data_IF_652344795121
#
_entry.id   IF_652344795121
#
_cell.length_a   1.000
_cell.length_b   1.000
_cell.length_c   1.000
_cell.angle_alpha   90.00
_cell.angle_beta   90.00
_cell.angle_gamma   90.00
#
_symmetry.space_group_name_H-M   'P 1'
#
loop_
_entity.id
_entity.type
_entity.pdbx_description
1 polymer ?
#
# COMPACT_ATOMS: atom_id res chain seq x y z
N UNK A 1 59.03 -16.16 -11.09
CA UNK A 1 59.17 -17.29 -10.32
C UNK A 1 58.13 -17.58 -9.91
N UNK A 2 57.45 -18.26 -10.45
CA UNK A 2 55.70 -19.34 -11.02
C UNK A 2 55.83 -19.66 -9.29
N UNK A 3 54.69 -19.97 -8.64
CA UNK A 3 55.06 -20.96 -7.90
C UNK A 3 53.16 -21.12 -8.13
N UNK A 4 52.66 -22.60 -8.81
CA UNK A 4 51.15 -22.93 -8.79
C UNK A 4 50.62 -23.67 -7.39
N UNK A 5 49.45 -23.09 -7.10
CA UNK A 5 49.42 -24.35 -6.17
C UNK A 5 47.92 -24.81 -6.37
N UNK A 6 48.06 -26.32 -6.39
CA UNK A 6 47.39 -27.50 -6.55
C UNK A 6 45.85 -27.41 -6.66
N UNK A 7 44.98 -28.10 -7.18
CA UNK A 7 43.86 -28.67 -6.93
C UNK A 7 43.63 -29.55 -5.52
N UNK A 8 42.56 -29.90 -5.08
CA UNK A 8 42.44 -31.14 -4.17
C UNK A 8 40.93 -31.18 -3.99
N UNK A 9 39.86 -31.62 -4.49
CA UNK A 9 38.42 -32.00 -3.81
C UNK A 9 38.74 -33.28 -3.07
N UNK A 10 37.81 -33.54 -2.55
CA UNK A 10 37.46 -35.03 -2.28
C UNK A 10 36.00 -35.58 -2.76
N UNK A 11 35.89 -36.34 -3.03
CA UNK A 11 34.90 -37.14 -3.97
C UNK A 11 34.25 -37.82 -2.68
N UNK A 12 33.10 -38.41 -2.35
CA UNK A 12 32.04 -39.50 -2.40
C UNK A 12 32.45 -40.19 -1.30
N UNK A 13 31.05 -40.72 -0.50
CA UNK A 13 31.19 -42.01 0.06
C UNK A 13 29.05 -42.22 0.35
N UNK A 14 28.69 -43.31 -0.96
CA UNK A 14 27.45 -43.71 -0.20
C UNK A 14 27.08 -44.46 0.48
N UNK A 15 26.22 -44.86 1.46
CA UNK A 15 25.39 -46.12 1.21
C UNK A 15 24.14 -45.67 2.30
N UNK A 16 23.33 -45.53 2.34
CA UNK A 16 21.68 -46.50 1.98
C UNK A 16 21.20 -46.98 3.23
N UNK A 17 19.74 -47.36 3.73
CA UNK A 17 19.46 -48.12 4.23
C UNK A 17 17.68 -47.79 4.55
N UNK A 18 16.66 -48.49 4.05
CA UNK A 18 15.72 -48.51 4.35
C UNK A 18 15.20 -48.43 5.87
N UNK A 19 14.35 -48.27 6.20
CA UNK A 19 12.50 -48.41 5.84
C UNK A 19 11.43 -49.03 6.66
N UNK A 20 10.50 -48.85 6.04
CA UNK A 20 8.77 -49.35 7.45
C UNK A 20 8.48 -47.99 7.38
N UNK A 21 7.08 -47.93 7.09
CA UNK A 21 5.53 -49.02 7.42
C UNK A 21 4.90 -48.69 8.37
N UNK A 22 3.86 -47.77 8.65
CA UNK A 22 2.97 -48.05 9.39
C UNK A 22 2.48 -46.66 9.85
N UNK A 23 1.07 -46.14 10.01
CA UNK A 23 -0.21 -47.05 9.66
C UNK A 23 -1.32 -45.97 9.86
N UNK A 24 -2.65 -46.13 9.16
CA UNK A 24 -3.40 -45.00 9.31
C UNK A 24 -4.11 -44.66 10.65
N UNK A 25 -4.18 -43.42 10.63
CA UNK A 25 -4.89 -43.07 11.92
C UNK A 25 -5.92 -41.90 11.19
N UNK A 26 -7.26 -42.39 10.94
CA UNK A 26 -8.01 -41.49 10.47
C UNK A 26 -9.10 -40.66 11.43
N UNK A 27 -8.76 -39.40 11.72
CA UNK A 27 -9.79 -38.36 13.03
C UNK A 27 -10.36 -37.32 11.47
N UNK A 28 -11.25 -37.89 12.12
CA UNK A 28 -12.88 -36.96 11.24
C UNK A 28 -13.09 -35.52 11.64
N UNK A 29 -12.47 -34.64 11.03
CA UNK A 29 -12.59 -33.17 11.02
C UNK A 29 -14.30 -32.87 10.59
N UNK A 30 -14.92 -32.22 10.75
CA UNK A 30 -16.26 -31.79 10.93
C UNK A 30 -16.21 -30.70 10.21
N UNK A 31 -17.48 -31.21 9.42
CA UNK A 31 -17.47 -30.47 7.88
C UNK A 31 -17.65 -29.17 7.73
N UNK A 32 -16.92 -28.48 6.80
CA UNK A 32 -16.51 -26.84 6.63
C UNK A 32 -18.17 -26.68 5.66
N UNK A 33 -18.67 -25.46 7.23
CA UNK A 33 -19.78 -24.94 6.48
C UNK A 33 -19.76 -24.32 4.91
N UNK A 34 -20.75 -23.82 4.38
CA UNK A 34 -21.17 -23.47 2.64
C UNK A 34 -19.86 -21.99 2.65
N UNK A 35 -18.84 -21.90 1.83
CA UNK A 35 -18.48 -20.50 1.57
C UNK A 35 -19.59 -19.80 1.00
N UNK A 36 -19.93 -18.63 1.38
CA UNK A 36 -20.71 -17.99 0.80
C UNK A 36 -19.82 -17.00 -0.50
N UNK A 37 -20.44 -17.84 -1.12
CA UNK A 37 -19.82 -16.90 -2.41
C UNK A 37 -20.35 -15.50 -2.60
N UNK A 38 -19.19 -14.88 -2.43
CA UNK A 38 -18.56 -13.10 -2.29
C UNK A 38 -19.39 -13.23 -4.27
N UNK A 39 -20.34 -12.99 -4.24
CA UNK A 39 -20.29 -12.43 -5.67
C UNK A 39 -19.43 -11.50 -5.90
N UNK A 40 -18.27 -11.61 -6.59
CA UNK A 40 -17.24 -10.64 -7.53
C UNK A 40 -17.94 -9.82 -8.64
N UNK A 41 -19.04 -9.09 -8.27
CA UNK A 41 -19.09 -8.21 -9.22
C UNK A 41 -18.32 -7.56 -10.09
N UNK A 42 -18.36 -7.69 -11.39
CA UNK A 42 -17.00 -7.49 -12.64
C UNK A 42 -17.20 -6.34 -12.47
N UNK A 43 -16.86 -5.46 -11.12
CA UNK A 43 -15.99 -3.96 -11.34
C UNK A 43 -15.21 -3.98 -12.53
N UNK A 44 -15.06 -2.75 -13.30
CA UNK A 44 -13.54 -2.31 -14.26
C UNK A 44 -12.42 -2.17 -13.00
N UNK A 45 -11.18 -3.16 -13.01
CA UNK A 45 -10.46 -2.48 -12.08
C UNK A 45 -9.68 -1.22 -13.00
N UNK A 46 -10.01 0.09 -12.49
CA UNK A 46 -9.40 1.45 -12.89
C UNK A 46 -8.38 1.34 -12.78
N UNK A 47 -7.19 1.53 -13.52
CA UNK A 47 -5.51 1.21 -13.04
C UNK A 47 -5.58 2.63 -12.50
N UNK A 48 -5.07 2.05 -10.82
CA UNK A 48 -4.34 3.08 -9.90
C UNK A 48 -3.43 4.11 -11.03
N UNK A 49 -2.49 3.88 -11.96
CA UNK A 49 -2.20 4.42 -12.92
C UNK A 49 -2.53 5.38 -13.49
N UNK A 50 -4.03 5.56 -14.01
CA UNK A 50 -5.18 6.56 -13.94
C UNK A 50 -5.49 7.49 -13.26
N UNK A 51 -4.64 8.20 -13.01
CA UNK A 51 -5.27 9.57 -12.05
C UNK A 51 -6.25 10.24 -12.75
N UNK A 52 -7.80 10.55 -12.06
CA UNK A 52 -8.73 10.93 -12.52
C UNK A 52 -8.78 12.12 -13.36
N UNK A 53 -8.71 12.24 -14.23
CA UNK A 53 -8.68 13.48 -14.83
C UNK A 53 -9.67 14.95 -14.98
N UNK A 54 -9.87 14.68 -13.46
CA UNK A 54 -10.90 15.48 -13.03
C UNK A 54 -10.39 17.16 -12.66
N UNK A 55 -10.73 17.69 -11.47
CA UNK A 55 -10.06 19.47 -11.89
C UNK A 55 -8.62 19.99 -11.98
N UNK A 56 -7.78 18.72 -11.73
CA UNK A 56 -6.11 19.05 -12.38
C UNK A 56 -6.23 19.56 -13.59
N UNK A 57 -7.28 19.53 -14.67
CA UNK A 57 -7.40 19.66 -16.48
C UNK A 57 -8.03 21.19 -16.17
N UNK A 58 -8.82 22.04 -15.32
CA UNK A 58 -9.32 23.03 -14.60
C UNK A 58 -8.04 24.28 -13.80
N UNK A 59 -7.05 23.36 -13.30
CA UNK A 59 -5.82 24.04 -13.19
C UNK A 59 -5.20 24.63 -13.77
N UNK A 60 -4.46 23.84 -14.76
CA UNK A 60 -3.65 23.74 -15.68
C UNK A 60 -3.86 24.92 -17.16
N UNK A 61 -5.59 25.18 -17.26
CA UNK A 61 -5.86 25.98 -18.20
C UNK A 61 -6.11 26.96 -17.59
N UNK A 62 -6.37 27.58 -16.30
CA UNK A 62 -6.65 28.19 -15.35
C UNK A 62 -4.89 29.56 -15.47
N UNK A 63 -4.37 28.50 -15.36
CA UNK A 63 -2.57 28.66 -14.95
C UNK A 63 -2.07 29.02 -16.12
N UNK A 64 -2.57 28.50 -17.20
CA UNK A 64 -2.34 28.72 -18.59
C UNK A 64 -2.68 29.94 -19.24
N UNK A 65 -3.49 30.65 -18.79
CA UNK A 65 -4.43 31.67 -18.76
C UNK A 65 -3.96 33.28 -18.25
N UNK A 66 -3.34 32.72 -16.89
CA UNK A 66 -3.17 33.80 -16.22
C UNK A 66 -1.47 33.83 -16.43
N UNK A 67 -0.52 33.41 -17.35
CA UNK A 67 0.99 33.43 -16.97
C UNK A 67 1.10 33.22 -18.77
N UNK A 68 0.33 33.47 -19.56
CA UNK A 68 0.29 33.40 -21.19
C UNK A 68 1.12 32.06 -21.75
N UNK A 69 1.20 30.94 -20.91
CA UNK A 69 1.96 29.98 -21.28
C UNK A 69 0.97 29.33 -22.61
N UNK A 70 2.23 29.01 -23.82
CA UNK A 70 1.93 28.12 -25.07
C UNK A 70 0.83 27.21 -24.92
N UNK A 71 0.05 26.27 -25.74
CA UNK A 71 -0.29 25.66 -25.61
C UNK A 71 0.39 24.56 -25.40
N UNK A 72 1.26 24.29 -26.17
CA UNK A 72 2.31 23.21 -26.30
C UNK A 72 2.82 22.52 -24.91
N UNK A 73 2.83 23.54 -23.87
CA UNK A 73 3.39 23.57 -22.43
C UNK A 73 2.15 23.24 -21.78
N UNK A 74 1.07 23.63 -21.83
CA UNK A 74 0.00 23.27 -20.91
C UNK A 74 -0.08 21.64 -21.07
N UNK A 75 0.16 20.86 -21.90
CA UNK A 75 0.57 19.45 -21.37
C UNK A 75 1.25 18.95 -20.91
N UNK A 76 2.34 19.77 -20.68
CA UNK A 76 3.68 19.34 -19.55
C UNK A 76 3.19 19.76 -18.38
N UNK A 77 2.42 20.90 -17.94
CA UNK A 77 1.99 21.28 -16.76
C UNK A 77 0.88 19.76 -16.20
N UNK A 78 0.15 20.03 -17.35
CA UNK A 78 -0.50 18.66 -16.73
C UNK A 78 -0.14 17.74 -16.14
N UNK A 79 0.46 17.05 -16.84
CA UNK A 79 1.56 15.72 -16.83
C UNK A 79 2.40 16.25 -15.52
N UNK A 80 3.00 17.31 -15.11
CA UNK A 80 3.73 18.01 -13.76
C UNK A 80 2.50 17.83 -12.61
N UNK A 81 1.31 18.25 -12.53
CA UNK A 81 0.91 18.14 -11.91
C UNK A 81 -0.19 16.87 -11.20
N UNK A 82 -0.38 15.88 -12.47
CA UNK A 82 -0.28 14.59 -11.99
C UNK A 82 0.45 13.59 -11.89
N UNK A 83 1.67 13.85 -12.28
CA UNK A 83 2.80 13.37 -11.14
C UNK A 83 3.06 14.12 -9.85
N UNK A 84 2.43 15.06 -9.33
CA UNK A 84 2.55 15.43 -8.02
C UNK A 84 1.51 15.86 -7.43
N UNK A 85 0.23 14.92 -8.17
CA UNK A 85 -0.83 14.69 -7.27
C UNK A 85 -0.89 13.72 -6.06
N UNK A 86 -0.16 13.15 -5.95
CA UNK A 86 0.53 12.15 -5.36
C UNK A 86 1.44 12.53 -3.70
N UNK A 87 1.91 14.29 -4.12
CA UNK A 87 2.67 14.50 -3.16
C UNK A 87 4.29 14.24 -3.22
N UNK A 88 4.89 14.34 -2.47
CA UNK A 88 6.12 14.47 -2.38
C UNK A 88 6.87 12.36 -2.98
N UNK A 89 5.27 11.77 -3.26
CA UNK A 89 5.68 10.24 -3.31
C UNK A 89 5.76 10.08 -4.91
N UNK A 90 5.61 11.13 -5.80
CA UNK A 90 5.31 11.03 -7.00
C UNK A 90 7.26 11.32 -7.68
N UNK A 91 7.70 11.88 -6.85
CA UNK A 91 9.33 12.12 -6.49
C UNK A 91 10.60 11.62 -6.36
N UNK A 92 9.84 10.20 -5.17
CA UNK A 92 10.73 9.65 -4.28
C UNK A 92 11.47 8.41 -4.77
N UNK A 93 10.75 7.98 -6.08
CA UNK A 93 11.46 6.52 -7.02
C UNK A 93 12.92 7.37 -7.52
N UNK A 94 14.14 6.61 -7.08
CA UNK A 94 15.72 6.55 -7.56
C UNK A 94 15.28 7.11 -9.39
N UNK A 95 15.98 7.68 -9.53
CA UNK A 95 16.34 8.19 -11.26
C UNK A 95 16.95 7.06 -11.36
N UNK A 96 17.46 5.83 -12.69
CA UNK A 96 18.20 5.13 -12.58
C UNK A 96 19.38 5.73 -13.13
N UNK A 97 20.32 5.17 -12.98
CA UNK A 97 21.71 4.60 -13.00
C UNK A 97 22.48 3.93 -13.65
N UNK A 98 21.38 2.68 -14.48
CA UNK A 98 21.63 1.35 -14.78
C UNK A 98 23.42 0.87 -13.61
N UNK A 99 23.94 0.08 -14.35
CA UNK A 99 24.89 -0.57 -13.60
C UNK A 99 25.68 0.56 -12.40
N UNK A 100 25.62 1.72 -12.08
CA UNK A 100 26.11 2.45 -10.97
C UNK A 100 24.72 2.93 -10.79
N UNK A 101 23.30 1.84 -10.06
CA UNK A 101 22.31 2.41 -9.08
C UNK A 101 22.80 1.66 -7.78
N UNK A 102 22.74 2.80 -6.98
CA UNK A 102 22.84 1.63 -5.55
C UNK A 102 22.18 0.46 -4.95
N UNK A 103 21.45 0.62 -5.82
CA UNK A 103 20.06 -1.08 -5.57
C UNK A 103 20.40 -2.15 -7.10
N UNK A 104 21.35 -1.90 -7.47
CA UNK A 104 21.81 -2.39 -9.33
C UNK A 104 21.60 -4.37 -8.79
N UNK A 105 22.11 -4.61 -7.36
CA UNK A 105 22.41 -6.14 -7.11
C UNK A 105 21.00 -6.69 -6.96
N UNK A 106 19.84 -5.91 -6.45
CA UNK A 106 18.81 -6.11 -6.55
C UNK A 106 17.52 -6.02 -7.39
N UNK A 107 18.68 -5.16 -8.79
CA UNK A 107 17.09 -5.10 -9.43
C UNK A 107 16.74 -5.62 -10.71
N UNK A 108 15.54 -5.93 -11.01
CA UNK A 108 14.95 -6.82 -12.02
C UNK A 108 15.57 -7.02 -13.33
N UNK A 109 15.93 -5.73 -13.67
CA UNK A 109 16.30 -5.49 -15.20
C UNK A 109 17.69 -5.97 -15.18
N UNK A 110 18.75 -6.12 -14.10
CA UNK A 110 19.98 -6.57 -13.96
C UNK A 110 19.89 -8.05 -14.46
N UNK A 111 18.78 -8.67 -13.33
CA UNK A 111 18.89 -10.03 -13.03
C UNK A 111 18.29 -10.56 -14.47
N UNK A 112 17.08 -9.68 -15.67
CA UNK A 112 16.55 -10.50 -16.61
C UNK A 112 17.89 -9.92 -17.58
N UNK A 113 18.65 -9.15 -17.80
CA UNK A 113 19.50 -8.84 -18.79
C UNK A 113 19.07 -7.88 -19.55
N UNK A 114 18.04 -7.16 -19.54
CA UNK A 114 17.70 -6.37 -19.95
C UNK A 114 17.86 -4.74 -20.05
N UNK A 115 17.24 -4.33 -20.69
CA UNK A 115 18.05 -2.16 -21.16
C UNK A 115 17.55 -1.31 -19.75
N UNK A 116 18.20 -0.76 -19.14
CA UNK A 116 18.40 0.17 -18.25
C UNK A 116 17.44 1.65 -18.89
N UNK A 117 16.39 1.79 -18.44
CA UNK A 117 15.99 3.29 -18.49
C UNK A 117 16.37 4.26 -17.77
N UNK A 118 17.40 4.95 -18.36
CA UNK A 118 18.47 5.25 -17.78
C UNK A 118 17.92 6.74 -17.66
N UNK A 119 18.10 7.33 -16.39
CA UNK A 119 17.56 8.64 -16.17
C UNK A 119 16.26 9.18 -16.14
N UNK A 120 15.44 7.68 -16.42
CA UNK A 120 14.24 8.22 -16.05
C UNK A 120 13.98 7.54 -14.57
N UNK A 121 12.68 7.65 -13.88
CA UNK A 121 12.28 7.18 -12.73
C UNK A 121 11.98 5.85 -12.66
N UNK A 122 13.00 5.16 -11.24
CA UNK A 122 13.06 3.48 -11.27
C UNK A 122 11.42 2.89 -11.73
N UNK A 123 11.16 2.01 -12.47
CA UNK A 123 9.54 1.43 -12.71
C UNK A 123 9.06 0.70 -11.77
N UNK A 124 10.50 -0.18 -10.97
CA UNK A 124 10.18 -1.23 -9.64
C UNK A 124 9.55 -0.66 -8.23
N UNK A 125 10.11 0.51 -8.18
CA UNK A 125 9.69 1.32 -7.03
C UNK A 125 8.86 2.38 -7.03
N UNK A 126 8.28 2.93 -8.47
CA UNK A 126 6.75 3.20 -8.76
C UNK A 126 5.88 2.09 -8.63
N UNK A 127 5.92 0.38 -8.83
CA UNK A 127 5.27 -0.46 -8.63
C UNK A 127 5.25 -1.17 -7.79
N UNK A 128 6.36 -0.83 -6.68
CA UNK A 128 6.29 -1.13 -4.97
C UNK A 128 5.24 -0.20 -4.63
N UNK A 129 5.49 1.27 -4.71
CA UNK A 129 4.76 2.20 -3.89
C UNK A 129 3.39 1.93 -4.30
N UNK A 130 3.09 1.55 -5.76
CA UNK A 130 1.59 1.24 -6.24
C UNK A 130 0.96 0.31 -5.71
N UNK A 131 1.30 -0.98 -5.36
CA UNK A 131 1.37 -2.48 -5.02
C UNK A 131 0.98 -1.73 -3.27
N UNK A 132 1.78 -1.26 -2.26
CA UNK A 132 1.52 -0.93 -1.36
C UNK A 132 -0.11 0.06 -0.83
N UNK A 133 0.01 1.12 -1.34
CA UNK A 133 -0.83 1.75 -1.73
C UNK A 133 -2.00 0.80 -1.83
N UNK A 134 -1.73 0.15 -2.88
CA UNK A 134 -3.54 -0.62 -3.45
C UNK A 134 -3.52 -2.06 -2.27
N UNK A 135 -2.77 -2.59 -1.72
CA UNK A 135 -2.80 -3.31 -0.51
C UNK A 135 -3.73 -2.89 0.47
N UNK A 136 -3.49 -1.68 0.89
CA UNK A 136 -3.75 -0.66 1.63
C UNK A 136 -5.54 -0.41 1.67
N UNK A 137 -5.13 0.08 0.81
CA UNK A 137 -7.18 0.38 -0.17
C UNK A 137 -7.66 -0.44 0.33
N UNK A 138 -7.06 -2.35 -0.26
CA UNK A 138 -8.17 -3.28 0.12
C UNK A 138 -8.07 -3.60 1.33
N UNK A 139 -7.13 -2.99 2.15
CA UNK A 139 -7.57 -4.04 3.97
C UNK A 139 -8.66 -2.40 4.35
N UNK A 140 -8.28 -1.89 3.95
CA UNK A 140 -9.07 -0.36 4.60
C UNK A 140 -10.68 -0.77 3.99
N UNK A 141 -10.46 -1.06 2.91
CA UNK A 141 -12.15 -1.30 1.97
C UNK A 141 -13.02 -0.15 1.55
N UNK A 142 -11.47 0.59 0.89
CA UNK A 142 -11.88 1.70 -0.03
C UNK A 142 -12.11 1.64 -1.52
N UNK A 143 -13.36 1.10 -2.35
CA UNK A 143 -13.81 1.05 -3.13
C UNK A 143 -13.53 1.67 -4.23
N UNK A 144 -13.74 3.00 -3.99
CA UNK A 144 -13.35 4.80 -4.38
C UNK A 144 -12.37 5.30 -4.17
N UNK A 145 -11.26 5.06 -4.53
CA UNK A 145 -10.11 6.42 -4.25
C UNK A 145 -10.23 7.17 -4.87
N UNK A 146 -11.12 7.35 -5.99
CA UNK A 146 -11.56 9.01 -6.71
C UNK A 146 -12.14 9.82 -6.19
N UNK A 147 -12.79 9.55 -4.87
CA UNK A 147 -14.22 10.09 -4.35
C UNK A 147 -13.38 11.24 -3.03
N UNK A 148 -13.61 12.77 -3.08
CA UNK A 148 -13.12 13.40 -2.42
C UNK A 148 -13.59 12.87 -0.67
N UNK A 149 -13.99 11.69 -0.29
CA UNK A 149 -14.60 11.73 1.08
C UNK A 149 -13.01 10.82 1.11
N UNK A 150 -12.83 10.67 0.37
CA UNK A 150 -11.15 9.56 0.98
C UNK A 150 -9.89 10.27 0.51
N UNK A 151 -9.99 11.79 0.27
CA UNK A 151 -8.93 12.93 0.52
C UNK A 151 -8.00 12.17 0.71
N UNK A 152 -8.16 12.48 2.47
CA UNK A 152 -7.37 12.40 3.59
C UNK A 152 -6.50 11.05 3.75
N UNK A 153 -7.81 10.10 3.01
CA UNK A 153 -6.97 9.01 3.19
C UNK A 153 -6.09 8.22 2.48
N UNK A 154 -6.03 9.07 1.09
CA UNK A 154 -4.83 8.92 -0.16
C UNK A 154 -3.90 9.48 0.26
N UNK A 155 -3.59 10.69 0.86
CA UNK A 155 -2.74 11.37 1.39
C UNK A 155 -1.87 10.37 2.18
N UNK A 156 -2.39 10.15 3.25
CA UNK A 156 -1.84 9.60 4.49
C UNK A 156 -1.24 7.81 3.86
N UNK A 157 -2.00 7.29 2.99
CA UNK A 157 -1.56 6.20 2.16
C UNK A 157 0.01 6.16 1.70
N UNK A 158 -0.64 7.00 0.76
CA UNK A 158 0.98 7.44 -0.33
C UNK A 158 2.17 8.19 0.79
N UNK A 159 1.50 8.65 1.42
CA UNK A 159 2.87 8.85 2.57
C UNK A 159 3.53 7.93 3.38
N UNK A 160 2.73 6.72 4.12
CA UNK A 160 2.74 6.15 4.23
C UNK A 160 3.49 4.97 3.28
N UNK A 161 3.36 4.41 2.35
CA UNK A 161 4.33 3.54 1.08
C UNK A 161 5.39 4.44 0.96
N UNK A 162 5.61 5.47 0.72
CA UNK A 162 6.72 6.43 0.72
C UNK A 162 7.28 6.03 1.57
N UNK A 163 7.27 6.04 3.43
CA UNK A 163 7.96 5.60 4.38
C UNK A 163 8.32 4.37 4.18
N UNK A 164 7.47 3.39 4.10
CA UNK A 164 8.28 1.84 3.47
C UNK A 164 8.84 1.43 2.75
N UNK A 165 8.72 2.69 1.39
CA UNK A 165 9.80 2.60 0.11
C UNK A 165 11.52 2.98 0.77
N UNK A 166 11.52 3.76 1.94
CA UNK A 166 12.57 4.32 2.23
C UNK A 166 13.31 3.39 2.78
N UNK A 167 12.13 2.58 4.17
CA UNK A 167 12.82 1.44 4.91
C UNK A 167 13.30 -0.34 4.34
N UNK A 168 12.46 -0.05 3.14
CA UNK A 168 12.86 -1.18 2.45
C UNK A 168 14.64 -0.65 1.45
N UNK A 169 14.78 0.56 1.15
CA UNK A 169 15.99 1.18 0.98
C UNK A 169 17.06 0.97 1.89
N UNK A 170 16.05 1.24 2.98
CA UNK A 170 17.99 1.20 4.20
C UNK A 170 17.62 -0.35 4.59
N UNK A 171 16.63 -1.59 4.71
CA UNK A 171 16.89 -2.26 4.94
C UNK A 171 17.90 -3.41 3.88
N UNK A 172 17.85 -3.04 2.61
CA UNK A 172 18.81 -3.63 1.65
C UNK A 172 20.29 -2.88 1.60
N UNK A 173 20.10 -1.60 2.02
CA UNK A 173 21.28 -1.42 2.60
C UNK A 173 22.13 -2.17 3.52
N UNK A 174 21.75 -1.90 4.60
CA UNK A 174 21.78 -2.93 5.98
C UNK A 174 22.04 -4.41 5.86
N UNK A 175 21.54 -5.23 4.77
CA UNK A 175 21.64 -6.52 4.34
C UNK A 175 23.03 -6.56 3.30
N UNK A 176 23.58 -4.93 2.95
CA UNK A 176 24.73 -5.23 2.25
C UNK A 176 26.05 -5.39 3.19
N UNK A 177 25.83 -4.17 4.10
CA UNK A 177 26.79 -4.06 4.94
C UNK A 177 27.29 -5.29 5.85
N UNK A 178 26.22 -5.72 6.75
CA UNK A 178 25.93 -6.62 7.76
C UNK A 178 25.92 -6.62 9.07
N UNK A 179 26.72 -5.08 8.94
CA UNK A 179 26.93 -5.00 10.42
C UNK A 179 25.94 -3.55 10.67
N UNK A 180 25.68 -4.38 12.40
CA UNK A 180 24.38 -2.82 12.68
C UNK A 180 25.06 -1.81 13.57
N UNK A 181 26.66 -2.34 14.26
CA UNK A 181 27.28 -1.61 14.64
C UNK A 181 28.74 -1.07 13.76
N UNK A 182 28.84 0.03 13.88
CA UNK A 182 29.98 0.49 12.81
C UNK A 182 30.80 1.44 13.87
N UNK A 183 32.25 0.89 13.38
CA UNK A 183 33.31 1.94 14.13
C UNK A 183 33.18 3.48 13.70
N UNK A 184 33.05 4.45 14.29
CA UNK A 184 32.97 5.85 13.91
C UNK A 184 34.18 6.78 14.42
N UNK A 185 34.87 7.33 14.04
CA UNK A 185 36.42 8.12 14.68
C UNK A 185 35.07 9.71 14.93
N UNK A 186 35.51 9.32 16.24
CA UNK A 186 34.53 10.60 17.25
C UNK A 186 35.61 11.78 17.61
N UNK A 187 36.80 11.45 17.29
CA UNK A 187 37.76 12.50 17.77
C UNK A 187 39.37 11.89 17.65
N UNK A 188 40.41 12.89 17.93
CA UNK A 188 41.66 12.55 17.92
C UNK A 188 41.97 13.16 19.38
N UNK A 189 43.02 11.83 19.96
CA UNK A 189 43.36 11.83 21.00
C UNK A 189 44.35 13.34 21.02
N UNK A 190 44.63 13.65 22.32
CA UNK A 190 46.02 14.69 22.49
C UNK A 190 47.11 14.74 21.67
N UNK A 191 47.36 13.27 21.17
CA UNK A 191 48.88 12.55 20.82
C UNK A 191 48.33 12.23 19.43
N UNK A 192 47.74 12.66 18.66
CA UNK A 192 47.15 12.82 17.30
C UNK A 192 46.18 11.23 16.54
N UNK A 193 45.86 10.26 18.16
CA UNK A 193 45.77 9.28 17.34
C UNK A 193 44.10 9.22 17.26
N UNK A 194 43.69 8.55 16.69
CA UNK A 194 42.06 8.48 16.03
C UNK A 194 41.35 7.70 17.16
N UNK A 195 40.57 8.05 17.76
CA UNK A 195 40.06 7.60 19.09
C UNK A 195 38.50 7.01 18.29
N UNK A 196 37.91 5.71 18.01
CA UNK A 196 36.80 5.35 17.38
C UNK A 196 35.47 5.03 18.79
N UNK A 197 34.67 5.29 17.97
CA UNK A 197 33.47 4.89 19.00
C UNK A 197 32.68 3.63 18.29
N UNK A 198 31.86 3.05 19.05
CA UNK A 198 31.27 2.22 18.49
C UNK A 198 29.43 2.59 18.16
N UNK A 199 28.67 3.13 17.01
CA UNK A 199 27.55 4.11 16.61
C UNK A 199 27.01 3.02 15.69
N UNK A 200 25.80 2.77 16.54
CA UNK A 200 24.90 2.41 15.45
C UNK A 200 24.59 2.83 14.00
N UNK A 201 24.28 1.64 13.35
CA UNK A 201 24.25 2.04 11.75
C UNK A 201 23.19 3.17 11.26
N UNK A 202 23.67 3.78 10.45
CA UNK A 202 22.42 5.11 10.03
C UNK A 202 21.41 4.31 9.23
N UNK A 203 21.64 3.06 8.67
CA UNK A 203 20.45 2.86 7.73
C UNK A 203 19.30 1.78 9.18
N UNK A 204 20.19 1.83 10.33
CA UNK A 204 19.17 1.33 11.92
C UNK A 204 18.12 2.06 12.23
N UNK A 205 19.01 3.02 12.29
CA UNK A 205 18.04 4.68 12.46
C UNK A 205 17.29 5.22 11.86
N UNK A 206 17.26 5.01 10.50
CA UNK A 206 16.88 5.39 9.37
C UNK A 206 15.41 4.48 9.45
N UNK A 207 15.58 2.62 9.62
CA UNK A 207 13.84 2.23 9.90
C UNK A 207 13.65 2.37 11.51
N UNK A 208 14.50 2.70 12.53
CA UNK A 208 13.49 2.98 13.62
C UNK A 208 12.48 3.97 13.56
N UNK A 209 12.91 5.25 13.04
CA UNK A 209 12.22 6.64 13.21
C UNK A 209 10.97 6.20 12.07
N UNK A 210 11.37 5.62 10.99
CA UNK A 210 10.46 5.40 10.29
C UNK A 210 9.38 4.59 10.72
N UNK A 211 9.72 3.78 11.02
CA UNK A 211 8.99 2.59 11.94
C UNK A 211 8.06 3.09 12.79
N UNK A 212 8.60 3.89 13.43
CA UNK A 212 7.57 5.07 14.36
C UNK A 212 6.13 5.88 13.45
N UNK A 213 6.87 6.23 12.83
CA UNK A 213 6.35 7.76 11.91
C UNK A 213 5.17 6.45 11.03
N UNK A 214 5.41 4.81 10.23
CA UNK A 214 4.61 4.53 9.94
C UNK A 214 3.47 4.07 10.85
N UNK A 215 3.61 3.71 12.29
CA UNK A 215 2.67 3.36 13.16
C UNK A 215 1.78 4.47 13.58
N UNK A 216 2.46 5.67 13.33
CA UNK A 216 1.24 7.13 13.72
C UNK A 216 0.41 7.10 12.44
N UNK A 217 1.07 7.29 11.20
CA UNK A 217 -0.32 6.71 10.05
C UNK A 217 -0.70 6.01 10.19
N UNK A 218 -0.46 4.78 10.24
CA UNK A 218 -2.02 3.23 10.66
C UNK A 218 -3.09 3.64 11.67
N UNK A 219 -2.17 4.19 12.42
CA UNK A 219 -2.92 4.61 13.65
C UNK A 219 -4.12 5.78 13.45
N UNK A 220 -3.73 7.15 12.51
CA UNK A 220 -4.59 8.16 12.26
C UNK A 220 -5.15 7.70 11.06
N UNK A 221 -4.96 6.90 10.41
CA UNK A 221 -5.93 5.78 9.19
C UNK A 221 -6.96 5.39 10.09
N UNK A 222 -7.16 4.62 11.08
CA UNK A 222 -8.02 3.97 11.85
C UNK A 222 -8.86 5.03 12.41
N UNK A 223 -8.26 6.38 12.93
CA UNK A 223 -9.07 7.16 13.71
C UNK A 223 -10.06 8.14 13.05
N UNK A 224 -9.19 8.47 11.60
CA UNK A 224 -10.10 9.14 10.25
C UNK A 224 -11.60 8.39 10.30
N UNK A 225 -11.24 7.08 10.73
CA UNK A 225 -12.69 5.98 10.46
C UNK A 225 -13.50 5.75 11.57
N UNK A 226 -12.98 5.86 12.84
CA UNK A 226 -13.82 6.11 14.13
C UNK A 226 -15.06 7.09 13.72
N UNK A 227 -13.80 8.62 13.51
CA UNK A 227 -14.32 9.70 13.41
C UNK A 227 -15.74 9.70 12.50
N UNK A 228 -15.21 9.12 11.64
CA UNK A 228 -16.63 8.75 10.46
C UNK A 228 -17.55 8.01 10.90
N UNK A 229 -17.06 6.94 11.93
CA UNK A 229 -18.47 6.63 12.53
C UNK A 229 -19.00 7.10 13.57
N UNK A 230 -18.22 7.73 14.14
CA UNK A 230 -19.10 8.89 15.52
C UNK A 230 -19.33 9.57 14.77
N UNK A 231 -19.44 10.75 13.90
CA UNK A 231 -20.16 11.49 13.45
C UNK A 231 -21.87 10.72 12.83
N UNK A 232 -21.06 9.90 12.19
CA UNK A 232 -22.50 9.61 11.35
C UNK A 232 -23.62 9.13 12.37
N UNK A 233 -23.12 8.28 13.95
CA UNK A 233 -23.92 8.32 14.87
C UNK A 233 -24.11 9.27 15.76
N UNK A 234 -23.53 10.38 15.56
CA UNK A 234 -23.67 11.91 16.29
C UNK A 234 -25.03 12.31 15.85
N UNK A 235 -25.20 11.91 14.36
CA UNK A 235 -26.35 12.49 13.04
C UNK A 235 -27.24 11.78 13.71
N UNK A 236 -27.18 10.50 14.02
CA UNK A 236 -28.47 9.88 14.38
C UNK A 236 -28.62 9.99 16.23
N UNK A 237 -29.33 11.01 16.29
CA UNK A 237 -29.83 10.93 17.54
C UNK A 237 -30.84 9.81 17.94
N UNK A 238 -30.92 9.72 19.27
CA UNK A 238 -32.11 8.74 19.79
C UNK A 238 -33.50 9.51 19.09
N UNK A 239 -33.83 10.31 18.77
CA UNK A 239 -34.92 11.07 18.70
C UNK A 239 -35.32 11.04 17.00
N UNK A 240 -34.24 11.25 16.31
CA UNK A 240 -34.21 10.87 15.00
C UNK A 240 -34.47 9.55 14.71
N UNK A 241 -33.99 8.42 15.19
CA UNK A 241 -34.27 6.91 15.26
C UNK A 241 -35.46 6.68 15.57
N UNK A 242 -35.53 6.88 16.68
CA UNK A 242 -36.98 7.19 17.05
C UNK A 242 -38.33 7.55 15.90
N UNK A 243 -38.31 8.54 15.63
CA UNK A 243 -38.88 9.04 14.45
C UNK A 243 -38.80 8.34 13.36
N UNK A 244 -37.72 7.95 12.87
CA UNK A 244 -37.44 6.74 11.57
C UNK A 244 -38.35 5.65 12.10
N UNK A 245 -38.32 5.38 12.89
CA UNK A 245 -38.56 3.84 13.21
C UNK A 245 -40.26 3.89 13.58
N UNK A 246 -41.28 4.76 13.99
CA UNK A 246 -42.32 5.44 13.98
C UNK A 246 -42.73 5.62 12.54
N UNK A 247 -42.02 6.26 11.58
CA UNK A 247 -42.56 6.26 10.49
C UNK A 247 -42.74 5.41 9.57
N UNK A 248 -41.61 4.02 10.27
CA UNK A 248 -41.70 3.07 9.31
C UNK A 248 -42.76 1.72 9.87
N UNK A 249 -43.00 1.82 11.16
CA UNK A 249 -44.17 1.41 11.79
C UNK A 249 -45.27 2.03 11.16
N UNK A 250 -45.45 3.22 11.40
CA UNK A 250 -46.65 3.59 10.56
C UNK A 250 -47.21 3.13 9.30
N UNK A 251 -45.98 3.35 8.22
CA UNK A 251 -46.11 2.77 6.77
C UNK A 251 -46.57 1.33 6.34
N UNK A 252 -46.05 0.41 7.62
CA UNK A 252 -46.18 -1.00 7.59
C UNK A 252 -47.85 -1.22 8.44
N UNK A 253 -48.58 -0.31 9.16
CA UNK A 253 -49.46 -0.58 9.61
C UNK A 253 -50.57 -0.50 8.74
N UNK A 254 -50.37 1.09 7.53
CA UNK A 254 -51.33 1.25 6.74
C UNK A 254 -51.50 0.81 5.62
N UNK A 255 -50.11 -0.36 4.97
CA UNK A 255 -49.97 -1.57 4.10
C UNK A 255 -50.66 -2.56 4.48
N UNK A 256 -50.58 -3.00 6.02
CA UNK A 256 -51.43 -4.17 6.69
C UNK A 256 -53.35 -3.79 6.72
N UNK A 257 -53.23 -2.43 6.76
CA UNK A 257 -55.04 -1.64 6.22
C UNK A 257 -55.14 -2.10 4.91
N UNK A 258 -54.99 -1.95 3.81
CA UNK A 258 -54.96 -1.83 2.99
C UNK A 258 -55.03 -3.00 2.42
N UNK A 259 -54.41 -4.61 2.99
CA UNK A 259 -54.59 -6.15 2.54
C UNK A 259 -55.75 -6.25 3.21
N UNK A 260 -56.24 -5.89 4.87
CA UNK A 260 -57.06 -6.26 5.27
C UNK A 260 -58.66 -5.78 4.29
N UNK A 261 -58.55 -4.43 3.18
CA UNK A 261 -59.64 -3.73 3.47
C UNK A 261 -60.31 -4.90 1.70
N UNK A 262 -59.19 -5.55 1.13
CA UNK A 262 -58.71 -6.49 -0.14
C UNK A 262 -60.19 -8.02 -0.01
N UNK A 263 -59.81 -8.49 1.52
CA UNK A 263 -60.38 -9.42 1.83
C UNK A 263 -61.98 -9.52 2.13
N UNK A 264 -62.59 -8.66 1.84
CA UNK A 264 -64.18 -8.30 1.80
C UNK A 264 -64.70 -9.02 0.55
N UNK A 265 -64.64 -10.36 0.54
CA UNK A 265 -66.12 -10.68 -0.51
C UNK A 265 -67.22 -10.52 -0.08
N UNK A 266 -67.97 -10.05 -1.34
CA UNK A 266 -69.53 -9.84 -1.23
C UNK A 266 -69.98 -11.01 -0.85
N UNK A 267 -70.83 -11.51 -0.21
CA UNK A 267 -71.91 -12.59 0.42
C UNK A 267 -72.71 -12.52 -1.06
N UNK A 268 -72.63 -13.37 -2.22
CA UNK A 268 -74.08 -13.36 -3.05
C UNK A 268 -74.74 -14.33 -2.13
N UNK A 269 -76.34 -13.14 -2.19
CA UNK A 269 -77.49 -13.70 -1.77
C UNK A 269 -78.03 -15.19 -2.26
N UNK A 270 -78.53 -15.62 -1.19
CA UNK A 270 -79.93 -16.40 -1.85
C UNK A 270 -80.51 -15.68 -0.84
#
# INVERSE_FOLDING_TARGET
>A
MTKEFDDSAPKDTRENSNGSTSSEDKTDLPARSPRRQLRRSSRKKKDILEVPSGPLSGVAKGLSEALDIPEGAVSKAEAFFRKNAFGFVGSMALRCRGPNCPMVDICPLTEAKEAYPLGKPCPFEQGLIQMWVTKHLEALGIDDWSDPEYSFDMDLLYQLAAFELINWRAANHLSKEGDLISEKITGYSHQGDAVFAEVISPALDIIERNSKLIMKIKESLLATREAKVKANKAERTPASEASENVGKARKLAEERIKDADYEVRPSSGD
#
